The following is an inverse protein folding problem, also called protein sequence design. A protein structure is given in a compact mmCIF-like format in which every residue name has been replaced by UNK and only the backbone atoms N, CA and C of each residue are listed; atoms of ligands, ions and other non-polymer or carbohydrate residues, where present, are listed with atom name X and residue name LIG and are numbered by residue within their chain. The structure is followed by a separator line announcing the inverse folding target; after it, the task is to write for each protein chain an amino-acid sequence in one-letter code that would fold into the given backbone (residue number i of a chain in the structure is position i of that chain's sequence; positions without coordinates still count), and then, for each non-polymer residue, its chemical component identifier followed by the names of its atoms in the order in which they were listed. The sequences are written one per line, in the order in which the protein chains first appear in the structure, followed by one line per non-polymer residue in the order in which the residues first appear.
data_IF_693945814769
#
_entry.id   IF_693945814769
#
_cell.length_a   1.000
_cell.length_b   1.000
_cell.length_c   1.000
_cell.angle_alpha   90.00
_cell.angle_beta   90.00
_cell.angle_gamma   90.00
#
_symmetry.space_group_name_H-M   'P 1'
#
loop_
_entity.id
_entity.type
_entity.pdbx_description
1 polymer ?
#
# COMPACT_ATOMS: atom_id res chain seq x y z
N UNK A 1 -26.42 11.58 38.78
CA UNK A 1 -25.54 11.56 37.71
C UNK A 1 -24.29 12.29 38.41
N UNK A 2 -23.28 11.96 38.53
CA UNK A 2 -21.76 13.11 39.56
C UNK A 2 -21.58 13.37 37.57
N UNK A 3 -21.00 14.91 38.01
CA UNK A 3 -20.63 15.32 36.93
C UNK A 3 -19.21 14.87 36.71
N UNK A 4 -18.93 14.25 37.70
CA UNK A 4 -17.49 13.52 37.43
C UNK A 4 -17.80 12.30 36.20
N UNK A 5 -18.64 11.61 36.24
CA UNK A 5 -18.72 10.37 35.21
C UNK A 5 -19.66 11.09 33.83
N UNK A 6 -20.04 12.35 33.84
CA UNK A 6 -20.64 12.97 32.52
C UNK A 6 -19.22 13.64 32.53
N UNK A 7 -18.27 13.89 32.78
CA UNK A 7 -16.77 14.99 32.04
C UNK A 7 -15.82 13.59 31.55
N UNK A 8 -15.67 12.35 32.56
CA UNK A 8 -15.10 11.16 32.22
C UNK A 8 -16.25 10.63 30.55
N UNK A 9 -17.35 10.29 30.53
CA UNK A 9 -18.16 9.74 29.30
C UNK A 9 -18.12 11.25 28.16
N UNK A 10 -17.94 12.66 28.22
CA UNK A 10 -17.34 13.69 27.34
C UNK A 10 -15.78 13.09 26.83
N UNK A 11 -14.98 13.30 27.72
CA UNK A 11 -13.39 12.80 27.14
C UNK A 11 -13.36 11.65 26.40
N UNK A 12 -13.87 10.49 26.73
CA UNK A 12 -14.12 9.26 25.77
C UNK A 12 -14.81 9.54 24.74
N UNK A 13 -15.35 10.28 24.67
CA UNK A 13 -16.58 10.72 23.69
C UNK A 13 -15.41 11.73 22.02
N UNK A 14 -14.52 11.94 22.67
CA UNK A 14 -13.74 13.11 22.50
C UNK A 14 -12.56 12.63 21.36
N UNK A 15 -12.10 11.57 21.98
CA UNK A 15 -11.17 10.39 21.70
C UNK A 15 -11.30 9.84 20.54
N UNK A 16 -12.82 9.41 20.56
CA UNK A 16 -13.36 8.33 19.60
C UNK A 16 -13.17 9.27 18.25
N UNK A 17 -13.16 10.18 17.88
CA UNK A 17 -13.34 11.03 16.81
C UNK A 17 -11.86 11.04 15.77
N UNK A 18 -10.87 10.78 16.25
CA UNK A 18 -9.95 10.30 15.37
C UNK A 18 -9.57 9.59 14.53
N UNK A 19 -10.75 8.78 13.82
CA UNK A 19 -10.70 7.92 12.60
C UNK A 19 -9.90 8.88 11.25
N UNK A 20 -8.82 8.65 11.46
CA UNK A 20 -8.39 9.26 10.53
C UNK A 20 -8.29 8.14 9.39
N UNK A 21 -8.84 8.95 8.19
CA UNK A 21 -9.11 8.03 6.51
C UNK A 21 -8.16 7.79 6.13
N UNK A 22 -7.16 6.76 6.11
CA UNK A 22 -6.15 6.65 5.24
C UNK A 22 -6.22 6.76 3.94
N UNK A 23 -5.40 7.17 2.69
CA UNK A 23 -5.97 7.90 1.51
C UNK A 23 -6.69 6.80 0.65
N UNK A 24 -5.69 5.62 0.49
CA UNK A 24 -5.82 4.62 0.10
C UNK A 24 -7.16 3.63 0.47
N UNK A 25 -7.95 2.67 -0.49
CA UNK A 25 -8.51 1.20 -0.22
C UNK A 25 -7.90 0.63 -1.35
N UNK A 26 -6.67 -0.01 -0.97
CA UNK A 26 -5.60 -0.95 -1.34
C UNK A 26 -5.95 -2.32 -1.27
N UNK A 27 -6.45 -3.29 -2.32
CA UNK A 27 -6.59 -4.76 -1.99
C UNK A 27 -4.93 -5.58 -3.30
N UNK A 28 -4.64 -5.64 -2.23
CA UNK A 28 -3.42 -6.74 -3.05
C UNK A 28 -3.89 -8.68 -3.13
N UNK A 29 -3.64 -9.36 -3.72
CA UNK A 29 -3.52 -10.36 -4.48
C UNK A 29 -2.61 -11.02 -4.84
N UNK A 30 -1.86 -12.30 -4.14
CA UNK A 30 -0.95 -12.84 -4.26
C UNK A 30 -1.46 -14.30 -5.56
N UNK A 31 -0.59 -14.25 -6.46
CA UNK A 31 -0.98 -15.82 -7.36
C UNK A 31 -0.21 -16.35 -7.61
N UNK A 32 0.11 -17.61 -6.88
CA UNK A 32 1.16 -18.53 -7.24
C UNK A 32 0.76 -19.91 -8.14
N UNK A 33 -0.25 -19.37 -9.09
CA UNK A 33 -0.02 -20.51 -9.75
C UNK A 33 0.79 -21.49 -10.53
N UNK A 34 1.76 -20.57 -10.96
CA UNK A 34 3.05 -21.49 -11.89
C UNK A 34 4.25 -21.54 -11.09
N UNK A 35 4.27 -21.80 -9.45
CA UNK A 35 4.97 -22.02 -8.34
C UNK A 35 4.68 -23.59 -8.27
N UNK A 36 3.60 -24.13 -8.35
CA UNK A 36 3.13 -25.70 -8.08
C UNK A 36 3.23 -25.63 -6.40
N UNK A 37 3.08 -27.01 -6.02
CA UNK A 37 3.28 -27.06 -4.53
C UNK A 37 4.29 -26.73 -3.72
N UNK A 38 5.65 -26.85 -4.54
CA UNK A 38 7.02 -26.19 -3.90
C UNK A 38 7.12 -25.43 -2.49
N UNK A 39 5.68 -24.08 -3.00
CA UNK A 39 5.75 -23.56 -1.29
C UNK A 39 4.15 -23.52 -1.05
N UNK A 40 3.89 -24.08 0.54
CA UNK A 40 2.73 -23.34 0.97
C UNK A 40 1.73 -22.75 0.44
N UNK A 41 0.85 -22.26 0.18
CA UNK A 41 -0.34 -21.85 -0.11
C UNK A 41 0.28 -20.62 0.78
N UNK A 42 -0.32 -21.26 2.24
CA UNK A 42 -0.80 -20.12 3.51
C UNK A 42 0.59 -19.01 3.31
N UNK A 43 1.52 -19.37 2.97
CA UNK A 43 2.99 -17.91 3.15
C UNK A 43 2.34 -16.81 1.87
N UNK A 44 1.56 -17.11 0.90
CA UNK A 44 1.65 -16.12 0.17
C UNK A 44 0.03 -15.60 0.75
N UNK A 45 -1.25 -16.43 1.46
CA UNK A 45 -1.79 -15.56 1.81
C UNK A 45 -1.49 -14.58 3.21
N UNK A 46 -0.37 -15.07 3.70
CA UNK A 46 -0.22 -14.09 4.82
C UNK A 46 0.51 -13.33 4.54
N UNK A 47 1.62 -12.75 3.20
CA UNK A 47 1.88 -11.86 2.54
C UNK A 47 0.92 -11.26 2.28
N UNK A 48 -0.15 -11.55 1.47
CA UNK A 48 -1.35 -10.77 0.64
C UNK A 48 -1.87 -9.98 2.00
N UNK A 49 -2.39 -10.72 3.07
CA UNK A 49 -3.24 -9.91 4.23
C UNK A 49 -2.01 -9.32 4.81
N UNK A 50 -0.55 -9.11 4.60
CA UNK A 50 0.81 -8.35 5.46
C UNK A 50 0.63 -6.65 4.37
N UNK A 51 0.93 -7.03 3.34
CA UNK A 51 1.02 -6.07 2.28
C UNK A 51 -0.23 -5.11 2.02
N UNK A 52 -1.65 -6.06 2.78
CA UNK A 52 -3.10 -5.38 1.82
C UNK A 52 -2.87 -4.00 3.72
N UNK A 53 -2.85 -4.61 4.68
CA UNK A 53 -2.91 -3.94 5.90
C UNK A 53 -1.63 -2.93 5.91
N UNK A 54 -0.37 -3.22 5.29
CA UNK A 54 0.34 -1.99 4.99
C UNK A 54 0.01 -1.09 4.22
N UNK A 55 -0.51 -0.87 3.10
CA UNK A 55 -0.97 -0.26 2.54
C UNK A 55 -2.35 0.76 2.97
N UNK A 56 -3.03 0.48 3.92
CA UNK A 56 -4.82 1.09 4.40
C UNK A 56 -4.59 1.27 5.46
N UNK A 57 -3.41 0.80 6.50
CA UNK A 57 -3.26 1.17 8.12
C UNK A 57 -2.41 2.21 8.02
N UNK A 58 -1.69 2.23 7.13
CA UNK A 58 -0.66 3.92 6.80
C UNK A 58 -1.06 4.72 6.66
N UNK A 59 -1.07 6.07 7.34
CA UNK A 59 -0.79 7.86 6.76
C UNK A 59 0.24 7.94 5.75
N UNK A 60 -0.20 8.31 4.73
CA UNK A 60 0.58 8.43 3.55
C UNK A 60 0.90 9.77 3.63
N UNK A 61 -0.18 10.72 3.91
CA UNK A 61 -0.26 12.31 3.34
C UNK A 61 -0.46 12.64 4.87
N UNK A 62 -0.40 14.07 5.33
CA UNK A 62 -1.35 14.98 5.77
C UNK A 62 -2.60 15.37 5.75
N UNK A 63 -3.06 14.73 4.28
CA UNK A 63 -4.36 15.40 4.13
C UNK A 63 -5.59 14.41 4.91
N UNK A 64 -6.81 14.99 4.50
CA UNK A 64 -7.88 14.16 5.42
C UNK A 64 -8.74 13.74 4.48
N UNK A 65 -8.61 12.29 4.16
CA UNK A 65 -9.56 12.07 2.96
C UNK A 65 -10.76 11.06 3.62
N UNK A 66 -12.28 11.62 2.92
CA UNK A 66 -13.25 11.19 3.42
C UNK A 66 -13.40 9.55 3.21
N UNK A 67 -14.17 8.68 3.63
CA UNK A 67 -14.37 7.32 3.54
C UNK A 67 -14.57 6.90 1.61
N UNK A 68 -15.54 8.03 1.70
CA UNK A 68 -16.04 8.05 -0.03
C UNK A 68 -14.97 8.58 -1.55
N UNK A 69 -13.69 9.32 -0.70
CA UNK A 69 -12.89 9.87 -1.63
C UNK A 69 -11.67 8.89 -1.48
N UNK A 70 -11.29 7.66 -0.44
CA UNK A 70 -10.30 6.60 -0.97
C UNK A 70 -9.92 6.09 -2.41
N UNK A 71 -8.51 6.88 -2.69
CA UNK A 71 -8.38 5.97 -4.00
C UNK A 71 -8.63 4.63 -3.98
N UNK A 72 -9.40 3.81 -4.76
CA UNK A 72 -9.41 2.67 -5.17
C UNK A 72 -8.25 1.92 -5.75
N UNK A 73 -7.28 0.88 -5.03
CA UNK A 73 -6.05 0.39 -5.53
C UNK A 73 -6.26 -1.07 -5.86
N UNK A 74 -5.73 -1.64 -6.81
CA UNK A 74 -5.68 -3.25 -6.87
C UNK A 74 -4.37 -3.35 -7.25
N UNK A 75 -3.16 -4.20 -6.54
CA UNK A 75 -2.01 -4.94 -6.34
C UNK A 75 -1.91 -6.72 -6.88
N UNK A 76 -1.43 -6.84 -7.55
CA UNK A 76 -1.87 -8.20 -8.28
C UNK A 76 -0.46 -8.82 -8.40
N UNK A 77 0.30 -9.09 -7.76
CA UNK A 77 1.56 -9.95 -7.50
C UNK A 77 1.34 -11.55 -8.10
N UNK A 78 2.10 -11.39 -9.50
CA UNK A 78 1.98 -12.61 -10.08
C UNK A 78 3.46 -13.64 -9.98
N UNK A 79 3.37 -14.53 -8.94
CA UNK A 79 4.51 -15.39 -8.34
C UNK A 79 4.73 -15.88 -9.51
N UNK A 80 5.80 -15.97 -10.33
CA UNK A 80 6.39 -16.85 -11.39
C UNK A 80 7.03 -18.11 -11.18
N UNK A 81 8.57 -17.59 -10.43
CA UNK A 81 9.14 -18.57 -9.99
C UNK A 81 9.91 -18.75 -8.72
N UNK A 82 10.54 -19.53 -7.65
CA UNK A 82 11.26 -19.19 -6.88
C UNK A 82 12.59 -19.66 -7.34
N UNK A 83 13.60 -18.99 -6.93
CA UNK A 83 15.02 -18.49 -7.51
C UNK A 83 15.77 -19.34 -6.64
N UNK A 84 15.89 -19.12 -4.87
CA UNK A 84 16.35 -19.41 -3.93
C UNK A 84 15.61 -19.59 -2.89
N UNK A 85 15.47 -20.51 -1.90
CA UNK A 85 14.91 -20.33 -0.75
C UNK A 85 14.29 -19.07 0.10
N UNK A 86 12.69 -18.66 -0.31
CA UNK A 86 12.65 -17.62 -0.02
C UNK A 86 12.43 -16.41 -0.56
N UNK A 87 13.30 -16.70 -1.86
CA UNK A 87 13.35 -15.36 -3.38
C UNK A 87 12.56 -16.06 -4.16
N UNK A 88 11.68 -14.80 -4.51
CA UNK A 88 10.71 -14.86 -5.34
C UNK A 88 10.33 -14.37 -7.10
N UNK A 89 10.49 -14.35 -7.96
CA UNK A 89 10.62 -13.52 -8.92
C UNK A 89 9.09 -13.79 -9.27
N UNK A 90 8.72 -12.71 -9.55
CA UNK A 90 7.01 -12.14 -9.28
C UNK A 90 6.55 -10.84 -11.33
N UNK A 91 5.71 -11.12 -11.31
CA UNK A 91 5.25 -9.26 -11.90
C UNK A 91 4.30 -8.73 -10.76
N UNK A 92 4.59 -7.08 -11.51
CA UNK A 92 3.50 -6.50 -10.70
C UNK A 92 2.28 -5.82 -11.05
N UNK A 93 1.57 -6.13 -11.01
CA UNK A 93 0.36 -5.53 -11.76
C UNK A 93 -0.34 -4.26 -11.11
N UNK A 94 -0.57 -3.03 -11.39
CA UNK A 94 -0.89 -1.75 -10.65
C UNK A 94 -2.19 -1.19 -10.99
N UNK A 95 -3.59 -1.15 -10.41
CA UNK A 95 -4.00 -0.37 -11.32
C UNK A 95 -5.15 0.62 -9.82
N UNK A 96 -4.87 1.88 -10.07
CA UNK A 96 -5.67 2.36 -9.30
C UNK A 96 -6.79 3.50 -9.93
N UNK A 97 -7.75 4.10 -9.44
CA UNK A 97 -8.89 5.13 -9.66
C UNK A 97 -9.45 5.48 -8.41
N UNK A 98 -10.05 6.59 -8.87
CA UNK A 98 -9.85 7.53 -8.27
C UNK A 98 -12.00 7.84 -8.22
N UNK A 99 -12.88 7.84 -7.30
CA UNK A 99 -14.56 7.79 -7.21
C UNK A 99 -14.38 9.89 -7.47
N UNK A 100 -15.68 9.53 -8.57
CA UNK A 100 -16.14 10.59 -9.25
C UNK A 100 -17.12 11.34 -7.81
N UNK A 101 -17.16 12.21 -7.39
CA UNK A 101 -17.87 13.18 -6.24
C UNK A 101 -19.57 13.29 -7.50
N UNK A 102 -20.48 12.36 -6.44
CA UNK A 102 -21.90 12.52 -6.89
C UNK A 102 -22.50 11.32 -8.03
N UNK A 103 -21.29 10.43 -8.65
CA UNK A 103 -21.48 9.49 -9.76
C UNK A 103 -21.32 8.07 -9.05
N UNK A 104 -21.53 7.53 -10.09
CA UNK A 104 -20.93 5.72 -10.06
C UNK A 104 -19.83 5.96 -11.15
N UNK A 105 -19.56 6.36 -11.36
CA UNK A 105 -18.26 6.21 -12.54
C UNK A 105 -16.55 6.56 -11.60
N UNK A 106 -15.11 5.91 -12.05
CA UNK A 106 -14.27 6.24 -11.38
C UNK A 106 -13.76 7.02 -12.63
N UNK A 107 -12.70 7.53 -11.74
CA UNK A 107 -11.41 8.28 -12.71
C UNK A 107 -10.19 7.10 -12.73
N UNK A 108 -9.78 6.70 -13.65
CA UNK A 108 -8.64 5.79 -13.78
C UNK A 108 -7.20 6.58 -13.45
N UNK A 109 -6.73 6.25 -12.29
CA UNK A 109 -4.96 6.95 -12.13
C UNK A 109 -4.10 6.68 -12.76
N UNK A 110 -3.90 5.32 -12.80
CA UNK A 110 -3.05 4.49 -13.43
C UNK A 110 -3.17 2.73 -13.69
N UNK A 111 -2.76 2.51 -14.53
CA UNK A 111 -2.62 1.35 -14.91
C UNK A 111 -1.52 0.86 -15.85
N UNK A 112 -0.47 0.02 -14.97
CA UNK A 112 0.64 -0.11 -14.94
C UNK A 112 1.13 -1.73 -14.17
N UNK A 113 2.25 -2.38 -14.94
CA UNK A 113 2.42 -3.47 -14.97
C UNK A 113 4.27 -3.75 -15.08
N UNK A 114 4.97 -3.65 -13.84
CA UNK A 114 6.11 -4.34 -13.49
C UNK A 114 6.51 -5.62 -13.83
N UNK A 115 6.86 -5.95 -14.71
CA UNK A 115 7.72 -7.69 -15.29
C UNK A 115 8.98 -8.12 -14.56
N UNK A 116 9.41 -7.48 -13.80
CA UNK A 116 10.54 -7.87 -13.00
C UNK A 116 10.90 -7.49 -11.84
N UNK A 117 10.33 -8.17 -10.99
CA UNK A 117 10.48 -8.25 -9.81
C UNK A 117 10.66 -9.70 -8.72
N UNK A 118 11.83 -9.23 -7.87
CA UNK A 118 12.79 -10.28 -7.04
C UNK A 118 12.30 -9.68 -5.69
N UNK A 119 12.42 -10.21 -5.22
CA UNK A 119 12.03 -10.30 -3.68
C UNK A 119 12.29 -11.31 -2.80
N UNK A 120 12.46 -10.87 -1.42
CA UNK A 120 12.90 -12.04 -0.35
C UNK A 120 11.28 -11.88 0.64
N UNK A 121 10.97 -13.10 0.50
CA UNK A 121 10.21 -13.21 1.89
C UNK A 121 9.87 -14.15 2.42
N UNK A 122 9.69 -14.07 3.96
CA UNK A 122 9.84 -15.25 5.32
C UNK A 122 8.87 -15.64 5.76
N UNK A 123 7.72 -16.26 5.91
CA UNK A 123 6.46 -16.00 6.41
C UNK A 123 7.05 -15.62 8.18
N UNK A 124 5.98 -15.25 8.47
CA UNK A 124 5.98 -14.10 9.85
C UNK A 124 6.86 -13.42 10.05
N UNK A 125 7.70 -13.07 9.21
CA UNK A 125 8.45 -11.94 9.21
C UNK A 125 7.90 -10.80 9.14
N UNK A 126 7.68 -9.68 10.17
CA UNK A 126 7.31 -8.75 10.41
C UNK A 126 7.50 -7.92 8.42
N UNK A 127 6.92 -7.21 7.80
CA UNK A 127 6.70 -6.36 6.71
C UNK A 127 7.42 -5.13 7.23
N UNK A 128 8.47 -4.85 7.40
CA UNK A 128 8.99 -3.35 8.27
C UNK A 128 9.20 -2.41 7.01
N UNK A 129 8.86 -1.54 7.18
CA UNK A 129 9.27 -0.42 6.15
C UNK A 129 9.87 0.74 7.00
N UNK A 130 10.46 1.53 6.82
CA UNK A 130 11.67 2.48 7.07
C UNK A 130 11.65 3.34 6.00
N UNK A 131 11.17 4.50 6.17
CA UNK A 131 11.32 6.05 5.41
C UNK A 131 12.50 6.04 5.17
N UNK A 132 13.59 5.67 5.34
CA UNK A 132 15.07 6.11 5.62
C UNK A 132 16.03 5.24 4.94
N UNK A 133 15.23 3.97 4.98
CA UNK A 133 16.38 2.61 4.74
C UNK A 133 15.82 2.12 3.31
N UNK A 134 16.27 2.25 2.41
CA UNK A 134 15.83 1.67 1.25
C UNK A 134 17.00 0.67 0.48
N UNK A 135 17.76 0.68 1.50
CA UNK A 135 18.84 0.34 0.84
C UNK A 135 19.36 -1.16 1.97
N UNK A 136 18.82 -2.34 1.22
CA UNK A 136 19.12 -3.64 1.89
C UNK A 136 20.58 -4.11 1.34
N UNK A 137 21.21 -4.73 2.32
CA UNK A 137 22.43 -5.52 1.66
C UNK A 137 23.03 -6.18 0.25
N UNK A 138 21.37 -6.72 -0.08
CA UNK A 138 21.32 -7.38 -0.95
C UNK A 138 20.29 -6.70 -1.96
N UNK A 139 21.55 -6.05 -3.39
CA UNK A 139 21.35 -5.23 -4.43
C UNK A 139 20.24 -6.00 -5.27
N UNK A 140 20.17 -7.18 -5.27
CA UNK A 140 19.51 -7.89 -6.10
C UNK A 140 18.12 -8.69 -5.72
N UNK A 141 17.39 -8.30 -4.34
CA UNK A 141 16.27 -8.34 -3.73
C UNK A 141 15.51 -7.13 -3.46
N UNK A 142 14.51 -6.72 -3.95
CA UNK A 142 13.62 -6.01 -3.72
C UNK A 142 13.21 -5.79 -2.63
N UNK A 143 13.23 -4.69 -1.77
CA UNK A 143 12.83 -4.34 -0.27
C UNK A 143 11.16 -4.05 -0.98
N UNK A 144 10.31 -5.34 -0.90
CA UNK A 144 8.74 -5.21 -1.25
C UNK A 144 8.16 -4.30 -0.92
N UNK A 145 8.46 -3.47 0.70
CA UNK A 145 7.78 -2.66 1.03
C UNK A 145 8.02 -1.00 0.50
N UNK A 146 8.98 -0.99 0.20
CA UNK A 146 9.43 -0.11 -0.90
C UNK A 146 9.00 -0.33 -2.31
N UNK A 147 8.88 -1.15 -3.18
CA UNK A 147 8.30 -1.22 -3.97
C UNK A 147 6.77 -0.58 -3.90
N UNK A 148 6.06 -1.08 -3.13
CA UNK A 148 4.56 -0.54 -2.40
C UNK A 148 4.72 0.60 -1.88
N UNK A 149 5.45 1.17 -1.15
CA UNK A 149 5.55 2.53 -0.98
C UNK A 149 5.96 3.47 -2.24
N UNK A 150 6.48 3.49 -2.98
CA UNK A 150 6.72 3.72 -4.33
C UNK A 150 5.57 4.24 -4.91
N UNK A 151 4.44 3.10 -5.77
CA UNK A 151 3.92 3.25 -5.68
C UNK A 151 2.34 3.44 -5.16
N UNK A 152 2.23 3.72 -4.01
CA UNK A 152 1.40 4.66 -3.57
C UNK A 152 1.47 5.71 -2.98
N UNK A 153 2.52 6.64 -3.24
CA UNK A 153 3.24 8.03 -3.04
C UNK A 153 2.83 8.37 -4.79
N UNK A 154 3.42 7.30 -5.73
CA UNK A 154 2.76 7.62 -7.32
C UNK A 154 1.50 7.97 -7.02
N UNK A 155 0.88 6.93 -7.12
CA UNK A 155 -1.00 7.08 -7.06
C UNK A 155 -1.21 8.22 -6.24
N UNK A 156 -0.74 8.49 -5.23
CA UNK A 156 -1.46 9.79 -4.78
C UNK A 156 -0.74 11.28 -5.31
N UNK A 157 0.32 11.11 -5.62
CA UNK A 157 0.65 12.11 -6.49
C UNK A 157 -0.03 12.18 -8.00
N UNK A 158 -0.34 11.71 -8.64
CA UNK A 158 -1.07 11.48 -9.43
C UNK A 158 -2.61 12.37 -9.38
N UNK A 159 -3.02 11.57 -7.95
CA UNK A 159 -4.05 11.87 -7.69
C UNK A 159 -4.43 13.68 -7.69
N UNK A 160 -3.44 13.94 -6.55
CA UNK A 160 -3.17 15.45 -6.21
C UNK A 160 -2.68 16.29 -7.71
N UNK A 161 -2.02 15.76 -8.31
CA UNK A 161 -1.98 16.64 -9.82
C UNK A 161 -3.25 16.32 -10.86
N UNK A 162 -4.06 15.98 -10.77
CA UNK A 162 -5.08 15.94 -11.29
C UNK A 162 -5.92 16.94 -11.13
N UNK A 163 -6.18 17.78 -9.70
CA UNK A 163 -6.92 18.83 -9.00
C UNK A 163 -5.98 20.00 -9.12
N UNK A 164 -4.77 20.12 -8.80
CA UNK A 164 -3.58 21.10 -9.06
C UNK A 164 -3.04 20.88 -9.73
N UNK A 165 -2.29 21.42 -10.84
CA UNK A 165 -0.49 21.70 -11.00
C UNK A 165 0.58 21.29 -9.94
N UNK A 166 1.48 20.24 -10.19
CA UNK A 166 2.02 19.83 -9.24
C UNK A 166 2.36 19.98 -7.94
N UNK A 167 0.84 19.77 -7.50
CA UNK A 167 0.34 19.76 -5.98
C UNK A 167 0.80 17.72 -5.66
N UNK A 168 1.26 17.37 -6.68
CA UNK A 168 1.45 16.06 -6.28
C UNK A 168 3.53 15.98 -6.16
N UNK A 169 3.63 16.81 -6.43
CA UNK A 169 5.20 16.60 -6.08
C UNK A 169 6.12 16.55 -5.14
N UNK A 170 5.65 16.95 -4.46
CA UNK A 170 6.06 16.47 -2.77
C UNK A 170 5.75 14.51 -2.27
N UNK A 171 4.25 13.99 -2.95
CA UNK A 171 4.78 12.61 -3.22
C UNK A 171 5.39 12.04 -4.02
N UNK A 172 5.65 12.65 -5.09
CA UNK A 172 6.73 11.95 -6.46
C UNK A 172 8.27 12.00 -5.89
N UNK A 173 8.80 12.96 -4.88
CA UNK A 173 9.89 13.46 -4.51
C UNK A 173 9.72 11.88 -3.11
N UNK A 174 9.06 12.02 -2.47
CA UNK A 174 8.88 10.80 -1.48
C UNK A 174 9.07 9.33 -2.38
N UNK A 175 8.21 9.39 -3.43
CA UNK A 175 7.97 7.86 -4.14
C UNK A 175 9.85 7.97 -4.89
N UNK A 176 10.29 8.97 -4.84
CA UNK A 176 11.84 8.89 -5.98
C UNK A 176 13.38 8.53 -4.61
N UNK A 177 12.67 8.53 -3.49
CA UNK A 177 13.78 8.16 -2.32
C UNK A 177 13.60 6.45 -2.60
N UNK A 178 12.58 5.76 -2.91
CA UNK A 178 12.64 4.32 -3.13
C UNK A 178 13.27 3.61 -4.22
N UNK A 179 14.12 4.63 -5.17
CA UNK A 179 14.19 3.96 -6.47
C UNK A 179 15.38 4.18 -6.52
N UNK A 180 16.15 4.80 -5.52
CA UNK A 180 17.94 5.01 -6.02
C UNK A 180 18.46 3.81 -4.71
#
# INVERSE_FOLDING_TARGET
MNIKNILSALAICIISLQAQAQELNARVTVMSNKVGTSVDKKVFNTLQNQLTNFLNTRKWTNDNYRVVEKIECSFIINIESVSEPNVYKASLAIQAARPIFNTSYKSAIINFQESDLTFKYIEFQPVEFNDTRVQGTEASVANLTAVFAFYAYTIIGMDNDSFSPKSGEVNFNKAQNFVR
#
